data_IF_704780577865
#
_entry.id   IF_704780577865
#
_cell.length_a   1.000
_cell.length_b   1.000
_cell.length_c   1.000
_cell.angle_alpha   90.00
_cell.angle_beta   90.00
_cell.angle_gamma   90.00
#
_symmetry.space_group_name_H-M   'P 1'
#
loop_
_entity.id
_entity.type
_entity.pdbx_description
1 polymer ?
#
# COMPACT_ATOMS: atom_id res chain seq x y z
N UNK A 1 10.09 25.32 -5.19
CA UNK A 1 8.21 24.91 -5.32
C UNK A 1 8.06 23.69 -4.87
N UNK A 2 7.69 23.07 -3.76
CA UNK A 2 7.00 21.87 -3.48
C UNK A 2 5.39 21.99 -4.08
N UNK A 3 5.09 21.45 -4.98
CA UNK A 3 3.74 22.01 -5.60
C UNK A 3 3.17 21.06 -4.33
N UNK A 4 2.30 20.81 -3.89
CA UNK A 4 1.55 19.89 -2.78
C UNK A 4 1.09 19.45 -4.31
N UNK A 5 1.69 18.08 -4.33
CA UNK A 5 0.97 16.79 -4.86
C UNK A 5 -0.51 16.10 -4.46
N UNK A 6 -1.62 16.66 -5.94
CA UNK A 6 -2.65 16.09 -5.52
C UNK A 6 -2.61 14.92 -5.00
N UNK A 7 -3.36 14.61 -3.44
CA UNK A 7 -3.98 13.35 -3.16
C UNK A 7 -4.36 12.44 -3.88
N UNK A 8 -3.99 11.99 -4.84
CA UNK A 8 -4.52 10.79 -6.03
C UNK A 8 -5.62 9.78 -5.22
N UNK A 9 -6.61 10.42 -4.40
CA UNK A 9 -7.51 9.77 -4.10
C UNK A 9 -8.13 8.74 -4.50
N UNK A 10 -7.29 7.19 -4.89
CA UNK A 10 -7.97 6.70 -5.72
C UNK A 10 -9.75 6.17 -5.47
N UNK A 11 -10.45 6.12 -6.76
CA UNK A 11 -11.80 6.55 -6.74
C UNK A 11 -12.55 5.10 -6.33
N UNK A 12 -13.23 5.22 -5.32
CA UNK A 12 -13.85 3.94 -4.64
C UNK A 12 -13.91 2.67 -6.04
N UNK A 13 -14.45 3.29 -7.65
CA UNK A 13 -14.70 2.26 -8.41
C UNK A 13 -13.65 1.35 -8.86
N UNK A 14 -12.16 1.73 -8.48
CA UNK A 14 -11.40 1.35 -8.75
C UNK A 14 -10.86 0.39 -7.61
N UNK A 15 -10.63 0.74 -6.77
CA UNK A 15 -10.60 0.05 -5.65
C UNK A 15 -11.31 -1.47 -5.70
N UNK A 16 -12.50 -1.54 -6.09
CA UNK A 16 -13.95 -2.23 -5.70
C UNK A 16 -13.51 -3.04 -7.32
N UNK A 17 -13.39 -2.39 -8.48
CA UNK A 17 -12.93 -3.26 -9.62
C UNK A 17 -11.73 -4.18 -9.63
N UNK A 18 -10.81 -3.47 -8.71
CA UNK A 18 -9.30 -3.84 -8.49
C UNK A 18 -9.38 -5.30 -7.62
N UNK A 19 -10.42 -5.35 -6.82
CA UNK A 19 -10.70 -6.50 -5.60
C UNK A 19 -11.37 -7.71 -6.57
N UNK A 20 -12.15 -7.31 -7.68
CA UNK A 20 -13.46 -7.90 -8.28
C UNK A 20 -11.85 -8.74 -9.35
N UNK A 21 -11.23 -8.20 -10.11
CA UNK A 21 -10.45 -8.74 -10.86
C UNK A 21 -9.40 -9.53 -10.00
N UNK A 22 -8.79 -9.28 -8.61
CA UNK A 22 -8.03 -10.12 -8.02
C UNK A 22 -9.32 -11.07 -7.80
N UNK A 23 -10.40 -11.38 -7.60
CA UNK A 23 -11.17 -12.30 -7.37
C UNK A 23 -11.28 -13.72 -8.60
N UNK A 24 -11.28 -12.78 -9.46
CA UNK A 24 -11.58 -13.50 -10.53
C UNK A 24 -10.12 -13.97 -11.57
N UNK A 25 -8.99 -13.56 -11.33
CA UNK A 25 -7.50 -14.02 -11.00
C UNK A 25 -7.77 -15.28 -10.37
N UNK A 26 -7.60 -15.31 -9.14
CA UNK A 26 -7.53 -16.33 -8.25
C UNK A 26 -8.36 -17.48 -8.23
N UNK A 27 -9.61 -16.88 -8.89
CA UNK A 27 -10.47 -17.97 -9.14
C UNK A 27 -10.26 -18.67 -10.32
N UNK A 28 -9.84 -17.63 -11.72
CA UNK A 28 -9.47 -18.63 -12.71
C UNK A 28 -8.11 -20.20 -12.21
N UNK A 29 -7.08 -19.34 -11.36
CA UNK A 29 -6.52 -20.33 -10.77
C UNK A 29 -6.58 -21.43 -10.41
N UNK A 30 -7.53 -20.96 -9.46
CA UNK A 30 -7.98 -22.34 -8.74
C UNK A 30 -8.55 -23.31 -9.24
N UNK A 31 -9.60 -22.85 -10.41
CA UNK A 31 -9.88 -23.98 -11.45
C UNK A 31 -9.04 -24.14 -12.26
N UNK A 32 -7.80 -23.28 -12.71
CA UNK A 32 -6.50 -24.03 -13.29
C UNK A 32 -6.13 -25.02 -12.62
N UNK A 33 -5.88 -24.99 -11.46
CA UNK A 33 -5.12 -25.88 -10.42
C UNK A 33 -6.25 -27.30 -10.19
N UNK A 34 -6.91 -27.34 -10.46
CA UNK A 34 -8.01 -28.12 -10.42
C UNK A 34 -8.32 -28.91 -11.40
N UNK A 35 -8.65 -28.33 -12.85
CA UNK A 35 -8.49 -29.09 -13.88
C UNK A 35 -7.12 -30.01 -14.50
N UNK A 36 -6.09 -29.36 -13.24
CA UNK A 36 -4.80 -30.44 -13.82
C UNK A 36 -4.55 -31.98 -13.53
N UNK A 37 -4.05 -32.73 -14.79
CA UNK A 37 -4.52 -33.95 -14.72
C UNK A 37 -2.71 -34.30 -13.87
N UNK A 38 -2.85 -34.34 -12.39
CA UNK A 38 -1.90 -34.55 -11.29
C UNK A 38 -2.40 -34.89 -10.16
N UNK A 39 -1.35 -36.22 -9.90
CA UNK A 39 -1.54 -36.50 -8.26
C UNK A 39 -2.24 -35.46 -7.57
N UNK A 40 -3.38 -36.18 -6.30
CA UNK A 40 -3.69 -35.44 -5.52
C UNK A 40 -2.70 -34.83 -4.28
N UNK A 41 -1.28 -35.04 -4.14
CA UNK A 41 -0.24 -34.47 -3.39
C UNK A 41 0.20 -33.40 -4.21
N UNK A 42 0.71 -33.45 -5.17
CA UNK A 42 1.00 -32.53 -5.98
C UNK A 42 0.34 -31.34 -6.52
N UNK A 43 -1.04 -31.54 -6.99
CA UNK A 43 -2.12 -30.50 -6.28
C UNK A 43 -2.18 -29.69 -5.13
N UNK A 44 -2.39 -30.52 -4.33
CA UNK A 44 -2.10 -29.90 -2.52
C UNK A 44 -1.34 -28.87 -2.53
N UNK A 45 0.18 -29.42 -2.96
CA UNK A 45 1.15 -28.73 -2.92
C UNK A 45 1.50 -27.32 -3.29
N UNK A 46 0.61 -27.31 -4.70
CA UNK A 46 0.82 -26.19 -5.55
C UNK A 46 -0.77 -24.80 -4.66
N UNK A 47 -1.72 -25.66 -4.24
CA UNK A 47 -2.51 -24.97 -3.87
C UNK A 47 -2.10 -24.47 -2.22
N UNK A 48 -1.53 -24.47 -1.58
CA UNK A 48 -0.87 -24.66 -0.59
C UNK A 48 0.13 -23.34 -0.58
N UNK A 49 1.09 -23.66 -1.44
CA UNK A 49 2.10 -22.75 -2.21
C UNK A 49 1.81 -21.18 -2.82
N UNK A 50 0.37 -21.48 -3.35
CA UNK A 50 -0.40 -20.56 -4.13
C UNK A 50 -0.89 -19.58 -2.86
N UNK A 51 -1.50 -20.14 -2.18
CA UNK A 51 -1.92 -19.47 -0.42
C UNK A 51 -1.24 -18.64 -0.03
N UNK A 52 -0.21 -19.29 0.08
CA UNK A 52 0.99 -18.49 1.15
C UNK A 52 1.63 -17.58 0.22
N UNK A 53 1.66 -17.79 -1.16
CA UNK A 53 2.54 -16.95 -1.60
C UNK A 53 1.58 -15.34 -1.99
N UNK A 54 0.27 -15.75 -2.02
CA UNK A 54 -0.61 -14.41 -2.32
C UNK A 54 -0.94 -13.63 -0.67
N UNK A 55 -0.97 -14.29 0.39
CA UNK A 55 -0.85 -14.00 1.98
C UNK A 55 0.43 -13.18 2.14
N UNK A 56 1.36 -13.94 1.95
CA UNK A 56 2.83 -12.87 1.62
C UNK A 56 2.79 -11.75 1.06
N UNK A 57 2.56 -11.45 -0.58
CA UNK A 57 2.16 -10.56 -1.46
C UNK A 57 1.57 -9.90 -0.84
N UNK A 58 0.12 -9.90 -0.09
CA UNK A 58 -0.43 -8.67 0.66
C UNK A 58 -0.18 -8.05 1.91
N UNK A 59 0.43 -9.06 2.64
CA UNK A 59 1.63 -8.88 3.83
C UNK A 59 2.56 -7.59 2.79
N UNK A 60 3.28 -8.03 2.27
CA UNK A 60 4.36 -6.73 1.75
C UNK A 60 3.79 -5.92 1.31
N UNK A 61 2.28 -6.20 0.43
CA UNK A 61 1.86 -4.67 -0.14
C UNK A 61 1.57 -3.85 1.19
N UNK A 62 0.97 -4.50 1.95
CA UNK A 62 0.64 -3.63 3.41
C UNK A 62 2.06 -3.04 4.13
N UNK A 63 3.12 -3.61 3.91
CA UNK A 63 4.02 -3.00 4.92
C UNK A 63 4.80 -1.98 3.98
N UNK A 64 4.66 -1.77 2.12
CA UNK A 64 5.04 -0.83 1.86
C UNK A 64 4.42 0.61 1.53
N UNK A 65 3.06 0.09 2.02
CA UNK A 65 2.17 1.17 2.03
C UNK A 65 2.22 2.16 3.24
N UNK A 66 2.15 1.22 4.54
CA UNK A 66 2.39 1.62 5.79
C UNK A 66 3.91 2.54 5.71
N UNK A 67 4.76 1.89 5.28
CA UNK A 67 6.42 3.20 4.69
C UNK A 67 6.06 3.99 4.29
N UNK A 68 5.16 4.07 2.78
CA UNK A 68 4.70 5.33 2.01
C UNK A 68 4.36 6.49 3.14
N UNK A 69 2.92 5.66 3.98
CA UNK A 69 2.35 6.79 5.02
C UNK A 69 3.17 7.36 6.18
N UNK A 70 3.60 6.24 6.61
CA UNK A 70 4.31 6.93 7.83
C UNK A 70 5.45 7.82 7.37
N UNK A 71 6.15 7.87 6.09
CA UNK A 71 7.37 9.00 5.58
C UNK A 71 6.19 10.24 5.05
N UNK A 72 5.74 9.94 4.74
CA UNK A 72 4.69 11.28 4.68
C UNK A 72 4.23 11.79 5.78
N UNK A 73 3.73 11.34 6.69
CA UNK A 73 3.59 11.78 8.13
C UNK A 73 4.87 12.57 8.75
N UNK A 74 5.79 11.76 8.26
CA UNK A 74 7.16 12.13 9.32
C UNK A 74 7.33 13.70 8.58
N UNK A 75 7.31 13.72 7.52
CA UNK A 75 7.17 15.19 6.43
C UNK A 75 6.93 16.44 7.39
N UNK A 76 5.46 15.93 6.94
CA UNK A 76 4.26 17.05 7.50
C UNK A 76 4.72 17.26 9.19
N UNK A 77 4.92 16.64 9.94
CA UNK A 77 5.53 16.84 11.45
C UNK A 77 6.84 17.29 11.41
N UNK A 78 7.69 17.07 10.54
CA UNK A 78 8.87 17.79 10.44
C UNK A 78 8.83 19.47 10.09
N UNK A 79 7.91 19.56 9.05
CA UNK A 79 7.59 20.67 8.34
C UNK A 79 6.93 21.59 9.67
N UNK A 80 5.59 21.56 10.55
CA UNK A 80 5.21 21.88 11.44
C UNK A 80 6.18 22.29 12.55
N UNK A 81 7.19 21.42 12.90
CA UNK A 81 8.49 21.60 14.15
C UNK A 81 9.00 22.77 12.96
N UNK A 82 9.43 22.79 11.79
CA UNK A 82 10.63 24.11 11.46
C UNK A 82 9.49 25.14 11.54
N UNK A 83 8.35 25.37 11.37
CA UNK A 83 7.68 26.29 11.55
C UNK A 83 7.77 26.91 13.18
N UNK A 84 7.38 25.79 13.85
CA UNK A 84 7.70 26.05 15.60
C UNK A 84 9.21 27.08 15.81
N UNK A 85 9.75 26.14 15.24
CA UNK A 85 11.31 26.70 15.60
C UNK A 85 11.82 28.09 14.87
N UNK A 86 11.24 28.39 13.36
CA UNK A 86 10.86 29.90 12.52
C UNK A 86 9.83 30.84 13.73
N UNK A 87 9.00 30.49 14.28
CA UNK A 87 8.45 31.49 15.14
C UNK A 87 8.52 31.76 16.39
N UNK A 88 9.50 30.41 16.85
CA UNK A 88 10.09 31.00 18.52
C UNK A 88 11.78 31.63 17.85
N UNK A 89 11.89 31.73 17.10
CA UNK A 89 13.58 32.53 16.72
C UNK A 89 13.10 33.52 15.43
N UNK A 90 12.09 34.42 16.03
CA UNK A 90 11.63 35.57 15.51
C UNK A 90 12.47 36.89 15.62
N UNK A 91 13.45 37.29 15.12
CA UNK A 91 14.63 38.53 15.15
C UNK A 91 13.74 39.80 15.04
N UNK A 92 12.75 39.67 14.50
CA UNK A 92 11.73 41.01 14.06
C UNK A 92 10.76 41.61 14.95
N UNK A 93 10.82 40.70 16.23
CA UNK A 93 9.91 41.31 17.39
C UNK A 93 10.47 42.08 18.49
N UNK A 94 11.29 42.63 17.95
CA UNK A 94 12.10 43.83 18.59
C UNK A 94 12.64 44.62 18.18
N UNK A 95 12.22 45.01 16.66
CA UNK A 95 12.17 46.79 15.90
C UNK A 95 10.98 47.70 16.21
N UNK A 96 10.15 47.19 17.13
CA UNK A 96 9.27 48.17 16.92
C UNK A 96 8.73 48.74 18.45
#
# INVERSE_FOLDING_TARGET
MNTPQPLLRTSAAYFVQSGIAFAVSFGALAIGIAYLPMSGWQRAFLAICTLFLVTSCFNLAKVIRDQHEANQFRNRVDEARLEQMYVEHNPLKGVV
#
